data_IF_861733243415
#
_entry.id   IF_861733243415
#
_cell.length_a   1.000
_cell.length_b   1.000
_cell.length_c   1.000
_cell.angle_alpha   90.00
_cell.angle_beta   90.00
_cell.angle_gamma   90.00
#
_symmetry.space_group_name_H-M   'P 1'
#
loop_
_entity.id
_entity.type
_entity.pdbx_description
1 polymer ?
#
# COMPACT_ATOMS: atom_id res chain seq x y z
N UNK A 1 -12.89 19.88 6.51
CA UNK A 1 -13.06 18.34 6.02
C UNK A 1 -14.15 17.82 6.17
N UNK A 2 -14.75 17.06 5.91
CA UNK A 2 -15.92 15.98 6.45
C UNK A 2 -15.39 14.81 6.69
N UNK A 3 -15.35 14.37 8.28
CA UNK A 3 -15.11 12.93 8.67
C UNK A 3 -15.92 12.04 7.95
N UNK A 4 -15.58 10.65 7.69
CA UNK A 4 -16.39 9.69 7.32
C UNK A 4 -17.42 9.60 8.67
N UNK A 5 -18.70 8.48 8.33
CA UNK A 5 -19.38 8.26 8.92
C UNK A 5 -19.37 7.02 8.95
N UNK A 6 -19.91 5.84 10.27
CA UNK A 6 -20.59 4.69 10.13
C UNK A 6 -21.82 4.60 9.88
N UNK A 7 -22.43 3.96 8.71
CA UNK A 7 -23.67 3.66 8.24
C UNK A 7 -24.17 2.60 8.80
N UNK A 8 -22.81 1.23 8.37
CA UNK A 8 -23.55 -0.10 9.38
C UNK A 8 -22.10 -0.64 10.14
N UNK A 9 -22.69 -1.05 10.87
CA UNK A 9 -21.21 -1.39 12.02
C UNK A 9 -20.41 -2.76 11.53
N UNK A 10 -21.23 -3.95 10.91
CA UNK A 10 -20.54 -4.83 10.64
C UNK A 10 -20.98 -5.58 9.36
N UNK A 11 -20.27 -5.77 8.60
CA UNK A 11 -20.78 -6.34 7.06
C UNK A 11 -19.96 -7.64 6.95
N UNK A 12 -20.54 -8.55 6.59
CA UNK A 12 -20.38 -10.05 6.30
C UNK A 12 -19.18 -9.72 4.72
N UNK A 13 -18.05 -10.40 5.08
CA UNK A 13 -16.51 -10.57 3.18
C UNK A 13 -18.10 -10.40 2.62
N UNK A 14 -19.20 -11.77 2.63
CA UNK A 14 -19.33 -12.14 1.23
C UNK A 14 -20.35 -10.99 0.35
N UNK A 15 -20.98 -10.14 1.14
CA UNK A 15 -21.90 -8.57 0.88
C UNK A 15 -20.57 -7.47 0.87
N UNK A 16 -19.75 -7.23 0.46
CA UNK A 16 -18.90 -6.53 0.39
C UNK A 16 -19.18 -5.91 -1.20
N UNK A 17 -19.05 -6.26 -1.85
CA UNK A 17 -19.33 -5.76 -3.35
C UNK A 17 -20.71 -5.32 -3.47
N UNK A 18 -21.76 -6.14 -3.08
CA UNK A 18 -22.62 -5.68 -3.62
C UNK A 18 -23.67 -4.60 -2.43
N UNK A 19 -22.78 -4.48 -1.24
CA UNK A 19 -22.90 -3.11 -0.33
C UNK A 19 -22.47 -2.00 -0.96
N UNK A 20 -21.46 -2.31 -1.33
CA UNK A 20 -20.61 -0.73 -2.17
C UNK A 20 -21.35 -0.71 -3.52
N UNK A 21 -21.82 -1.70 -3.99
CA UNK A 21 -22.59 -0.95 -5.20
C UNK A 21 -23.61 -0.35 -5.42
N UNK A 22 -24.32 -1.05 -3.61
CA UNK A 22 -25.83 -0.27 -3.15
C UNK A 22 -25.44 1.54 -2.73
N UNK A 23 -24.44 1.59 -2.23
CA UNK A 23 -24.17 2.91 -1.57
C UNK A 23 -23.42 3.84 -3.22
N UNK A 24 -23.07 3.24 -4.21
CA UNK A 24 -23.04 3.84 -5.22
C UNK A 24 -24.02 4.20 -6.21
N UNK A 25 -24.91 3.36 -5.82
CA UNK A 25 -26.12 3.63 -6.81
C UNK A 25 -27.11 4.70 -6.31
N UNK A 26 -27.29 4.72 -4.98
CA UNK A 26 -27.45 6.01 -3.94
C UNK A 26 -26.76 7.14 -4.18
N UNK A 27 -25.25 6.94 -4.29
CA UNK A 27 -25.01 8.48 -4.54
C UNK A 27 -24.86 8.38 -6.07
N UNK A 28 -25.00 7.96 -7.29
CA UNK A 28 -25.47 8.04 -8.00
C UNK A 28 -26.60 8.76 -8.50
N UNK A 29 -27.91 8.35 -7.85
CA UNK A 29 -29.25 9.00 -7.81
C UNK A 29 -28.88 10.62 -7.34
N UNK A 30 -28.61 10.90 -6.22
CA UNK A 30 -28.56 11.77 -5.22
C UNK A 30 -27.09 12.72 -5.23
N UNK A 31 -26.02 12.20 -5.75
CA UNK A 31 -24.91 13.21 -5.98
C UNK A 31 -24.84 14.09 -6.74
N UNK A 32 -24.13 15.68 -5.89
CA UNK A 32 -24.11 16.46 -7.05
C UNK A 32 -23.84 16.20 -8.18
N UNK A 33 -23.95 16.85 -9.60
CA UNK A 33 -23.62 16.66 -11.12
C UNK A 33 -23.00 18.22 -11.57
N UNK A 34 -23.26 19.35 -10.95
CA UNK A 34 -23.58 20.48 -11.77
C UNK A 34 -21.89 21.30 -11.10
N UNK A 35 -21.11 20.53 -10.45
CA UNK A 35 -20.43 21.19 -9.62
C UNK A 35 -19.18 20.01 -9.34
N UNK A 36 -18.09 19.92 -9.88
CA UNK A 36 -17.01 18.72 -10.01
C UNK A 36 -16.30 18.78 -8.51
N UNK A 37 -16.19 20.14 -8.21
CA UNK A 37 -15.56 19.73 -6.98
C UNK A 37 -16.70 19.60 -5.87
N UNK A 38 -17.79 19.30 -5.71
CA UNK A 38 -18.81 19.15 -4.47
C UNK A 38 -19.66 17.26 -5.01
N UNK A 39 -18.86 17.35 -6.15
CA UNK A 39 -19.43 15.56 -7.09
C UNK A 39 -18.38 14.35 -5.76
N UNK A 40 -19.18 14.17 -4.78
CA UNK A 40 -18.25 13.39 -4.17
C UNK A 40 -19.61 12.87 -3.02
N UNK A 41 -18.96 11.60 -2.43
CA UNK A 41 -20.37 11.09 -1.75
C UNK A 41 -20.25 11.70 0.08
N UNK A 42 -19.20 12.53 0.15
CA UNK A 42 -19.19 12.78 1.50
C UNK A 42 -19.93 14.07 1.26
N UNK A 43 -20.34 14.75 0.53
CA UNK A 43 -20.91 16.48 0.16
C UNK A 43 -22.23 15.94 0.52
N UNK A 44 -22.84 14.21 -0.02
CA UNK A 44 -24.19 14.00 -0.06
C UNK A 44 -24.92 13.59 1.22
N UNK A 45 -23.83 12.82 1.88
CA UNK A 45 -24.04 12.61 3.30
C UNK A 45 -23.95 13.43 4.12
N UNK A 46 -23.21 14.20 4.15
CA UNK A 46 -23.48 15.96 4.75
C UNK A 46 -24.77 16.40 4.54
N UNK A 47 -25.28 16.41 3.35
CA UNK A 47 -26.26 17.11 2.91
C UNK A 47 -27.65 16.28 3.29
N UNK A 48 -27.70 14.96 3.33
CA UNK A 48 -29.04 14.39 3.54
C UNK A 48 -29.09 13.51 4.91
N UNK A 49 -28.09 13.84 5.52
CA UNK A 49 -27.77 13.25 7.01
C UNK A 49 -27.18 11.70 6.69
N UNK A 50 -26.15 11.36 8.07
CA UNK A 50 -26.07 9.69 7.98
C UNK A 50 -26.77 8.80 8.11
N UNK A 51 -28.14 9.29 8.97
CA UNK A 51 -28.93 8.32 9.31
C UNK A 51 -29.97 8.01 7.58
N UNK A 52 -30.57 9.04 7.13
CA UNK A 52 -30.74 8.95 6.17
C UNK A 52 -30.57 8.42 4.52
N UNK A 53 -29.40 8.39 4.19
CA UNK A 53 -28.16 8.12 3.90
C UNK A 53 -28.11 6.95 4.19
N UNK A 54 -28.16 5.71 5.51
CA UNK A 54 -27.65 4.34 5.41
C UNK A 54 -29.15 4.02 5.28
N UNK A 55 -30.26 4.60 5.78
CA UNK A 55 -31.76 4.18 5.14
C UNK A 55 -31.62 3.63 3.64
N UNK A 56 -31.29 4.83 2.98
CA UNK A 56 -31.67 4.31 1.49
C UNK A 56 -30.66 3.23 1.01
N UNK A 57 -29.61 3.20 1.59
CA UNK A 57 -28.25 2.44 1.10
C UNK A 57 -29.00 1.01 1.33
N UNK A 58 -29.50 0.73 2.63
CA UNK A 58 -29.95 -0.60 2.77
C UNK A 58 -31.26 -0.86 2.31
N UNK A 59 -31.89 0.15 2.06
CA UNK A 59 -33.43 -0.47 0.99
C UNK A 59 -32.88 -0.62 0.05
N UNK A 60 -31.85 -0.38 -0.84
CA UNK A 60 -31.26 -0.23 -1.94
C UNK A 60 -30.58 -1.59 -2.01
N UNK A 61 -29.56 -2.25 -1.39
CA UNK A 61 -29.02 -3.30 -0.94
C UNK A 61 -30.29 -4.30 -0.75
N UNK A 62 -30.97 -4.62 -0.12
CA UNK A 62 -32.25 -5.39 0.19
C UNK A 62 -32.46 -5.52 -1.42
N UNK A 63 -32.61 -5.28 -2.37
CA UNK A 63 -32.82 -5.65 -3.70
C UNK A 63 -32.17 -6.14 -4.43
N UNK A 64 -30.47 -6.32 -4.25
CA UNK A 64 -29.18 -6.53 -4.91
C UNK A 64 -28.09 -7.63 -3.58
N UNK A 65 -28.20 -7.66 -2.62
CA UNK A 65 -27.34 -8.13 -1.85
C UNK A 65 -27.42 -9.87 -2.17
N UNK A 66 -28.43 -10.69 -2.97
CA UNK A 66 -27.97 -11.94 -2.90
C UNK A 66 -27.99 -11.87 -4.94
N UNK A 67 -27.55 -10.97 -5.47
CA UNK A 67 -27.35 -10.74 -6.80
C UNK A 67 -25.74 -11.12 -7.30
N UNK A 68 -25.66 -10.78 -8.39
CA UNK A 68 -23.81 -11.31 -8.82
C UNK A 68 -22.81 -10.85 -8.56
N UNK A 69 -22.98 -10.04 -7.41
CA UNK A 69 -22.14 -9.25 -6.41
C UNK A 69 -21.86 -9.54 -5.25
N UNK A 70 -22.75 -10.81 -5.13
CA UNK A 70 -22.18 -11.37 -3.12
C UNK A 70 -20.74 -12.93 -3.54
N UNK A 71 -20.34 -12.43 -3.52
CA UNK A 71 -19.09 -13.28 -3.50
C UNK A 71 -19.36 -14.79 -2.72
N UNK A 72 -19.07 -15.76 -3.51
CA UNK A 72 -18.69 -17.38 -2.94
C UNK A 72 -16.88 -17.31 -2.58
N UNK A 73 -17.39 -18.16 -1.66
CA UNK A 73 -15.73 -18.94 -1.11
C UNK A 73 -15.03 -19.00 -1.92
N UNK A 74 -15.49 -19.84 -3.19
CA UNK A 74 -14.04 -19.66 -4.42
C UNK A 74 -13.70 -18.42 -5.05
N UNK A 75 -14.26 -17.27 -5.27
CA UNK A 75 -14.17 -16.03 -5.49
C UNK A 75 -12.87 -15.29 -4.28
N UNK A 76 -13.13 -15.42 -3.09
CA UNK A 76 -12.60 -15.23 -2.30
C UNK A 76 -11.51 -15.98 -1.63
N UNK A 77 -11.34 -17.46 -2.29
CA UNK A 77 -9.96 -17.73 -2.76
C UNK A 77 -9.37 -17.83 -3.44
N UNK A 78 -10.05 -17.71 -4.77
CA UNK A 78 -9.45 -17.12 -5.63
C UNK A 78 -8.48 -15.55 -5.46
N UNK A 79 -9.15 -14.78 -5.12
CA UNK A 79 -8.49 -13.65 -4.31
C UNK A 79 -7.19 -13.76 -3.66
N UNK A 80 -7.48 -14.55 -2.74
CA UNK A 80 -6.00 -14.96 -1.74
C UNK A 80 -5.21 -15.55 -2.51
N UNK A 81 -5.05 -16.05 -3.18
CA UNK A 81 -3.85 -16.96 -4.25
C UNK A 81 -2.89 -16.27 -4.78
N UNK A 82 -3.82 -14.66 -4.84
CA UNK A 82 -2.75 -14.04 -5.33
C UNK A 82 -1.53 -13.56 -3.81
N UNK A 83 -2.13 -13.68 -2.76
CA UNK A 83 -1.15 -13.13 -1.70
C UNK A 83 -0.67 -14.17 -1.12
N UNK A 84 0.29 -15.11 -1.55
CA UNK A 84 1.10 -15.92 -0.81
C UNK A 84 2.41 -15.21 -0.35
N UNK A 85 2.68 -16.05 0.91
CA UNK A 85 4.10 -15.46 1.10
C UNK A 85 5.37 -15.87 0.77
N UNK A 86 6.45 -15.70 0.74
CA UNK A 86 7.52 -15.51 -0.07
C UNK A 86 7.95 -16.67 1.05
N UNK A 87 8.99 -17.58 -0.31
CA UNK A 87 9.88 -18.37 0.63
C UNK A 87 11.20 -17.88 1.03
N UNK A 88 10.97 -17.77 2.29
CA UNK A 88 11.94 -16.80 3.41
C UNK A 88 12.73 -17.98 3.59
N UNK A 89 13.94 -17.72 3.79
CA UNK A 89 14.88 -18.27 3.89
C UNK A 89 15.47 -18.20 5.58
N UNK A 90 14.90 -19.60 6.64
CA UNK A 90 14.87 -19.67 7.70
C UNK A 90 16.53 -19.58 8.79
N UNK A 91 17.77 -19.43 7.43
CA UNK A 91 18.52 -19.13 7.57
C UNK A 91 19.24 -17.84 7.81
N UNK A 92 18.67 -16.63 7.16
CA UNK A 92 18.74 -15.03 6.64
C UNK A 92 18.99 -14.94 7.90
N UNK A 93 19.25 -15.19 9.53
CA UNK A 93 19.63 -14.14 10.16
C UNK A 93 21.15 -13.71 10.24
N UNK A 94 21.86 -13.28 9.67
CA UNK A 94 23.07 -12.32 9.69
C UNK A 94 23.15 -11.18 10.00
N UNK A 95 23.09 -10.79 11.65
CA UNK A 95 22.99 -9.89 12.80
C UNK A 95 24.60 -9.22 12.24
N UNK A 96 25.25 -9.82 12.24
CA UNK A 96 27.17 -9.52 11.98
C UNK A 96 27.49 -8.95 10.63
N UNK A 97 27.09 -8.98 10.18
CA UNK A 97 27.86 -8.62 8.61
C UNK A 97 26.96 -6.79 8.39
N UNK A 98 25.57 -7.25 8.46
CA UNK A 98 24.76 -5.94 8.46
C UNK A 98 25.58 -4.53 10.31
N UNK A 99 25.93 -5.70 10.77
CA UNK A 99 25.82 -4.50 11.86
C UNK A 99 27.83 -3.96 11.65
N UNK A 100 28.31 -5.17 11.39
CA UNK A 100 29.79 -4.89 10.81
C UNK A 100 30.13 -3.43 9.46
N UNK A 101 28.87 -3.83 8.67
CA UNK A 101 28.80 -2.25 7.34
C UNK A 101 28.48 -1.50 8.23
N UNK A 102 27.76 -1.35 9.25
CA UNK A 102 27.08 0.12 9.87
C UNK A 102 28.11 0.59 10.97
N UNK A 103 29.06 -0.33 10.92
CA UNK A 103 30.14 -0.01 11.98
C UNK A 103 31.11 0.96 11.00
N UNK A 104 31.33 0.41 10.11
CA UNK A 104 32.66 0.51 8.88
C UNK A 104 32.32 1.80 8.42
N UNK A 105 31.00 1.90 7.39
CA UNK A 105 30.34 3.41 6.37
C UNK A 105 28.95 4.08 7.28
N UNK A 106 29.63 5.28 7.68
CA UNK A 106 28.58 6.05 8.47
C UNK A 106 27.16 6.67 7.56
N UNK A 107 27.71 7.26 6.27
CA UNK A 107 26.16 6.87 5.27
C UNK A 107 25.37 5.90 5.56
N UNK A 108 25.72 4.75 5.10
CA UNK A 108 25.05 3.61 5.31
C UNK A 108 24.39 3.61 6.52
N UNK A 109 24.95 3.71 7.72
CA UNK A 109 24.33 3.83 9.21
C UNK A 109 22.93 4.79 9.11
N UNK A 110 23.25 5.49 8.45
CA UNK A 110 22.36 6.79 8.95
C UNK A 110 21.18 6.49 7.90
N UNK A 111 21.31 5.46 6.62
CA UNK A 111 20.17 5.47 5.42
C UNK A 111 19.78 4.49 6.40
N UNK A 112 20.37 3.45 6.95
CA UNK A 112 19.85 2.48 7.59
C UNK A 112 18.67 2.79 8.80
N UNK A 113 19.19 3.22 9.61
CA UNK A 113 18.39 3.94 10.25
C UNK A 113 17.50 4.63 10.32
N UNK A 114 17.18 5.39 8.69
CA UNK A 114 15.89 6.10 8.22
C UNK A 114 14.65 5.24 7.63
N UNK A 115 15.76 4.41 6.66
CA UNK A 115 14.94 4.07 5.82
C UNK A 115 14.88 2.14 5.92
N UNK A 116 14.79 2.14 6.82
CA UNK A 116 14.72 0.48 7.28
C UNK A 116 13.63 0.40 8.18
N UNK A 117 12.75 -0.77 8.02
CA UNK A 117 11.66 -0.76 8.93
C UNK A 117 11.80 -2.39 9.03
N UNK A 118 11.49 -2.56 11.04
CA UNK A 118 11.71 -4.42 10.94
C UNK A 118 10.51 -5.00 10.45
N UNK A 119 10.96 -6.41 9.97
CA UNK A 119 10.47 -7.01 9.02
C UNK A 119 9.92 -8.36 10.49
N UNK A 120 8.51 -8.92 9.77
CA UNK A 120 7.59 -9.94 10.65
C UNK A 120 8.51 -10.97 11.33
N UNK A 121 9.73 -11.36 9.83
CA UNK A 121 10.73 -12.61 9.59
C UNK A 121 11.65 -11.89 10.07
N UNK A 122 12.38 -12.87 10.73
CA UNK A 122 13.90 -12.55 11.13
C UNK A 122 14.57 -12.60 10.26
N UNK A 123 16.02 -11.75 10.05
CA UNK A 123 16.76 -11.75 9.26
C UNK A 123 16.39 -10.83 8.09
N UNK A 124 14.98 -10.35 7.95
CA UNK A 124 14.61 -9.64 6.64
C UNK A 124 14.56 -7.82 7.87
N UNK A 125 14.26 -7.44 6.53
CA UNK A 125 14.10 -5.64 6.48
C UNK A 125 13.01 -5.33 5.44
N UNK A 126 12.30 -4.44 5.62
CA UNK A 126 11.71 -3.53 4.68
C UNK A 126 12.72 -2.05 4.25
N UNK A 127 13.13 -2.07 3.17
CA UNK A 127 14.17 -1.20 2.76
C UNK A 127 12.87 0.01 1.75
N UNK A 128 12.92 0.93 2.39
CA UNK A 128 12.72 2.53 2.05
C UNK A 128 12.88 3.30 1.14
N UNK A 129 13.26 3.46 -0.31
CA UNK A 129 13.35 4.26 -1.48
C UNK A 129 12.87 5.05 -1.55
N UNK A 130 13.25 6.28 -1.26
CA UNK A 130 13.08 7.84 -1.27
C UNK A 130 13.23 8.58 -2.44
N UNK A 131 11.63 8.65 -2.97
CA UNK A 131 11.72 9.74 -4.14
C UNK A 131 11.65 11.31 -4.26
N UNK A 132 12.53 11.28 -2.78
CA UNK A 132 12.46 12.95 -2.15
C UNK A 132 13.75 13.27 -2.78
N UNK A 133 14.53 12.74 -3.78
CA UNK A 133 16.19 13.69 -3.86
C UNK A 133 15.67 15.06 -3.77
N UNK A 134 17.08 15.96 -3.70
CA UNK A 134 16.79 17.44 -3.75
C UNK A 134 16.64 17.81 -4.71
N UNK A 135 16.30 19.04 -4.75
CA UNK A 135 15.37 19.96 -6.27
C UNK A 135 15.12 18.46 -7.52
N UNK A 136 14.31 17.69 -7.09
CA UNK A 136 13.35 16.37 -7.79
C UNK A 136 12.32 17.26 -7.48
N UNK A 137 10.65 16.81 -8.15
CA UNK A 137 9.41 16.72 -7.10
C UNK A 137 9.27 15.18 -6.33
N UNK A 138 9.09 15.28 -5.19
CA UNK A 138 8.25 14.11 -4.49
C UNK A 138 7.98 13.26 -5.31
N UNK A 139 7.92 11.80 -5.20
CA UNK A 139 7.55 10.93 -6.22
C UNK A 139 7.67 11.07 -7.51
N UNK A 140 8.61 11.25 -8.31
CA UNK A 140 8.80 11.68 -9.42
C UNK A 140 10.22 10.54 -9.72
N UNK A 141 10.46 9.57 -10.41
CA UNK A 141 11.22 8.58 -11.01
C UNK A 141 11.34 8.70 -12.36
N UNK A 142 12.76 8.49 -13.22
CA UNK A 142 12.89 8.29 -14.60
C UNK A 142 12.69 7.04 -14.94
N UNK A 143 12.16 6.22 -15.72
CA UNK A 143 11.92 5.21 -16.56
C UNK A 143 12.88 4.59 -16.85
N UNK A 144 13.91 4.63 -16.40
CA UNK A 144 15.39 4.24 -16.18
C UNK A 144 15.54 4.24 -14.42
N UNK A 145 15.15 4.81 -13.85
CA UNK A 145 15.05 4.30 -12.74
C UNK A 145 14.36 3.28 -11.87
N UNK A 146 13.03 3.01 -12.80
CA UNK A 146 12.19 2.17 -12.48
C UNK A 146 12.34 1.02 -12.90
N UNK A 147 12.81 1.06 -13.98
CA UNK A 147 13.22 -0.11 -14.36
C UNK A 147 14.59 -0.79 -13.55
N UNK A 148 15.36 -0.14 -13.15
CA UNK A 148 16.30 -0.51 -12.33
C UNK A 148 15.65 -0.88 -10.65
N UNK A 149 15.07 -0.27 -10.32
CA UNK A 149 13.92 -0.46 -9.11
C UNK A 149 13.50 -2.02 -9.26
N UNK A 150 12.43 -2.30 -10.09
CA UNK A 150 12.54 -3.22 -10.44
C UNK A 150 13.19 -4.50 -10.41
N UNK A 151 14.54 -4.46 -11.05
CA UNK A 151 15.45 -5.44 -11.06
C UNK A 151 15.85 -5.51 -9.94
N UNK A 152 16.02 -4.88 -9.01
CA UNK A 152 16.26 -4.44 -7.41
C UNK A 152 15.30 -5.88 -6.94
N UNK A 153 13.91 -5.07 -7.11
CA UNK A 153 12.86 -6.08 -6.32
C UNK A 153 13.06 -7.85 -6.98
N UNK A 154 13.65 -8.19 -8.06
CA UNK A 154 13.00 -9.80 -8.58
C UNK A 154 14.81 -10.14 -7.55
N UNK A 155 15.93 -9.22 -7.77
CA UNK A 155 17.34 -9.83 -6.98
C UNK A 155 16.90 -9.87 -5.58
N UNK A 156 16.11 -9.07 -4.73
CA UNK A 156 16.50 -8.83 -3.34
C UNK A 156 15.68 -9.08 -2.35
N UNK A 157 13.92 -8.72 -3.39
CA UNK A 157 12.59 -8.76 -2.64
C UNK A 157 11.62 -9.64 -2.97
N UNK A 158 12.17 -10.94 -3.52
CA UNK A 158 10.87 -11.62 -4.49
C UNK A 158 10.14 -11.04 -5.29
N UNK A 159 10.76 -9.74 -6.01
CA UNK A 159 9.98 -9.24 -7.62
C UNK A 159 8.75 -8.55 -6.45
N UNK A 160 8.57 -8.27 -5.36
CA UNK A 160 7.59 -7.52 -4.75
C UNK A 160 8.18 -5.71 -4.44
N UNK A 161 7.46 -4.97 -4.91
CA UNK A 161 7.30 -3.60 -4.61
C UNK A 161 6.13 -3.02 -3.97
N UNK A 162 6.17 -2.44 -2.90
CA UNK A 162 5.10 -1.65 -2.42
C UNK A 162 5.20 -0.10 -2.65
N UNK A 163 3.80 0.78 -3.46
CA UNK A 163 3.88 2.00 -3.10
C UNK A 163 3.32 2.42 -2.37
N UNK A 164 4.29 3.65 -1.42
CA UNK A 164 3.66 4.56 0.01
C UNK A 164 2.84 5.23 -0.84
N UNK A 165 1.89 6.09 0.74
CA UNK A 165 1.56 7.19 0.44
C UNK A 165 1.76 8.37 0.65
N UNK A 166 3.15 8.16 1.24
CA UNK A 166 4.23 9.27 1.20
C UNK A 166 5.15 9.15 0.01
N UNK A 167 4.59 8.47 -0.94
CA UNK A 167 5.01 8.90 -2.28
C UNK A 167 7.34 8.23 -2.42
N UNK A 168 6.90 7.32 -2.03
CA UNK A 168 8.16 6.11 -1.71
C UNK A 168 7.79 5.41 -2.45
N UNK A 169 8.66 4.26 -2.62
CA UNK A 169 8.85 2.55 -2.88
C UNK A 169 8.98 1.89 -1.23
N UNK A 170 8.70 0.87 -1.19
CA UNK A 170 9.57 0.07 -0.95
C UNK A 170 9.73 -1.46 -0.95
N UNK A 171 11.12 -1.53 -0.67
CA UNK A 171 11.03 -3.27 -0.99
C UNK A 171 10.85 -4.06 -0.02
N UNK A 172 9.78 -5.09 0.36
CA UNK A 172 9.11 -5.64 1.26
C UNK A 172 10.30 -6.78 1.84
N UNK A 173 10.98 -7.14 1.85
CA UNK A 173 11.35 -8.55 2.06
C UNK A 173 13.07 -8.80 2.26
N UNK A 174 13.81 -7.86 2.10
CA UNK A 174 15.55 -7.58 1.80
C UNK A 174 16.23 -8.26 3.33
N UNK A 175 17.06 -9.76 2.68
CA UNK A 175 17.72 -9.93 3.77
C UNK A 175 19.03 -9.26 4.59
N UNK A 176 18.97 -9.12 5.37
CA UNK A 176 19.67 -8.21 6.22
C UNK A 176 21.37 -8.09 5.88
N UNK A 177 21.66 -9.34 5.42
CA UNK A 177 23.04 -9.67 4.50
C UNK A 177 23.03 -8.59 3.12
N UNK A 178 22.18 -8.33 2.87
CA UNK A 178 21.94 -7.90 1.25
C UNK A 178 22.12 -6.10 1.24
N UNK A 179 21.56 -5.94 2.52
CA UNK A 179 20.92 -4.54 2.90
C UNK A 179 22.62 -3.17 2.41
N UNK A 180 23.64 -3.86 2.60
CA UNK A 180 24.80 -3.28 2.29
C UNK A 180 25.08 -3.13 0.24
N UNK A 181 24.90 -4.14 -0.19
CA UNK A 181 24.97 -4.18 -1.48
C UNK A 181 23.51 -3.49 -1.86
N UNK A 182 22.59 -3.60 -1.60
CA UNK A 182 21.12 -2.98 -1.70
C UNK A 182 21.41 -1.33 -2.06
N UNK A 183 21.81 -1.07 -1.00
CA UNK A 183 22.20 0.51 -0.74
C UNK A 183 23.58 0.81 -1.42
N UNK A 184 24.74 0.22 -1.68
CA UNK A 184 25.31 0.43 -2.74
C UNK A 184 24.97 0.74 -4.16
N UNK A 185 24.12 -0.42 -4.68
CA UNK A 185 23.53 0.10 -6.11
C UNK A 185 22.30 1.11 -5.66
N UNK A 186 21.86 1.55 -5.01
CA UNK A 186 20.71 2.86 -4.74
C UNK A 186 21.89 4.14 -4.74
N UNK A 187 22.97 4.13 -4.22
CA UNK A 187 23.33 4.99 -4.24
C UNK A 187 23.94 5.60 -5.68
N UNK A 188 24.25 4.11 -6.50
CA UNK A 188 24.53 4.60 -8.10
C UNK A 188 23.65 5.69 -8.90
N UNK A 189 22.54 5.15 -8.21
CA UNK A 189 20.86 6.07 -9.35
C UNK A 189 20.45 7.60 -8.81
N UNK A 190 20.89 7.94 -7.22
CA UNK A 190 20.85 9.06 -6.34
C UNK A 190 19.83 8.38 -5.77
N UNK A 191 19.06 6.85 -5.36
CA UNK A 191 17.72 6.55 -4.92
C UNK A 191 18.17 6.09 -3.31
N UNK A 192 19.23 6.72 -2.82
CA UNK A 192 20.13 6.41 -1.32
C UNK A 192 19.65 7.51 -0.77
N UNK A 193 19.11 7.98 -0.78
CA UNK A 193 18.25 9.11 0.42
C UNK A 193 17.74 8.69 1.60
N UNK A 194 18.02 9.88 2.45
CA UNK A 194 17.16 9.55 4.02
C UNK A 194 16.39 10.44 4.32
N UNK A 195 15.39 10.92 2.89
CA UNK A 195 14.72 12.38 2.92
C UNK A 195 13.84 11.49 2.77
N UNK A 196 12.74 10.89 3.59
CA UNK A 196 11.41 9.83 3.26
C UNK A 196 10.23 10.27 4.03
#
# INVERSE_FOLDING_TARGET
>A
PYIGKCIRDFLEKKYLLSYIEAILRVYNRFGRRDNIYKARIKILVNAVGEEEFGKQVEAEWEHIKEGVLKLEQKDIDHAQSFFTSPAYDENAVDVNSFNEAKKSNSAFSNWAGRNLYPHKIPGYEAAVISLKAPKIAPGDATDEQMDFIADLSDQYSFGEIIVTHDQNLVLPNVKQADLFSLWEKLETQNLATSNI
#
